data_IF_523050817964
#
_entry.id   IF_523050817964
#
_cell.length_a   1.000
_cell.length_b   1.000
_cell.length_c   1.000
_cell.angle_alpha   90.00
_cell.angle_beta   90.00
_cell.angle_gamma   90.00
#
_symmetry.space_group_name_H-M   'P 1'
#
loop_
_entity.id
_entity.type
_entity.pdbx_description
1 polymer ?
#
# COMPACT_ATOMS: atom_id res chain seq x y z
N UNK A 1 4.67 3.85 -4.46
CA UNK A 1 3.24 4.50 -4.48
C UNK A 1 2.55 3.89 -3.54
N UNK A 2 2.42 4.86 -2.62
CA UNK A 2 1.48 4.96 -1.15
C UNK A 2 0.05 5.43 -1.00
N UNK A 3 -1.22 4.90 -0.56
CA UNK A 3 -2.13 5.45 -0.41
C UNK A 3 -2.73 5.16 0.98
N UNK A 4 -3.72 6.06 1.34
CA UNK A 4 -4.83 5.58 2.48
C UNK A 4 -5.81 5.93 1.98
N UNK A 5 -6.93 4.79 2.69
CA UNK A 5 -8.56 4.77 2.19
C UNK A 5 -9.02 4.80 3.32
N UNK A 6 -10.42 4.82 3.31
CA UNK A 6 -11.01 4.89 4.26
C UNK A 6 -12.09 3.43 3.94
N UNK A 7 -13.06 2.89 4.92
CA UNK A 7 -13.48 1.30 4.64
C UNK A 7 -14.27 1.36 3.74
N UNK A 8 -15.00 2.78 3.17
CA UNK A 8 -15.86 2.21 1.71
C UNK A 8 -15.01 2.47 0.52
N UNK A 9 -13.82 2.55 0.84
CA UNK A 9 -12.73 2.60 -0.70
C UNK A 9 -12.59 4.24 -1.24
N UNK A 10 -12.72 5.37 -0.08
CA UNK A 10 -12.68 6.85 -0.43
C UNK A 10 -11.19 6.95 -0.29
N UNK A 11 -10.63 7.61 -1.12
CA UNK A 11 -8.93 8.08 -1.11
C UNK A 11 -8.72 9.20 -0.03
N UNK A 12 -8.49 8.95 1.38
CA UNK A 12 -7.97 9.92 2.35
C UNK A 12 -6.61 10.65 1.82
N UNK A 13 -5.89 9.78 1.50
CA UNK A 13 -4.68 10.39 1.33
C UNK A 13 -3.40 9.67 0.43
N UNK A 14 -2.58 9.87 -0.44
CA UNK A 14 -1.72 9.84 -1.30
C UNK A 14 -0.24 10.35 -0.98
N UNK A 15 1.06 9.69 -1.26
CA UNK A 15 2.37 10.38 -1.55
C UNK A 15 2.48 10.98 -2.86
N UNK A 16 2.95 12.06 -3.27
CA UNK A 16 3.40 12.55 -4.46
C UNK A 16 3.70 11.24 -5.68
N UNK A 17 4.48 10.47 -5.60
CA UNK A 17 4.77 9.50 -5.86
C UNK A 17 3.33 8.71 -6.87
N UNK A 18 2.46 8.52 -5.73
CA UNK A 18 0.67 8.06 -6.41
C UNK A 18 0.15 9.12 -7.15
N UNK A 19 0.31 9.95 -6.61
CA UNK A 19 -0.26 11.28 -7.86
C UNK A 19 -0.03 11.37 -9.00
N UNK A 20 1.64 11.57 -9.30
CA UNK A 20 2.57 11.94 -10.12
C UNK A 20 2.06 10.35 -11.15
N UNK A 21 2.74 9.63 -10.49
CA UNK A 21 2.17 8.74 -11.40
C UNK A 21 0.99 8.41 -12.06
N UNK A 22 0.07 8.57 -11.31
CA UNK A 22 -1.35 7.99 -12.00
C UNK A 22 -1.53 9.77 -13.02
N UNK A 23 -1.02 11.21 -12.74
CA UNK A 23 -0.72 12.22 -14.06
C UNK A 23 -1.95 13.04 -13.46
N UNK A 24 -2.16 12.98 -11.99
CA UNK A 24 -2.86 14.00 -11.40
C UNK A 24 -2.52 15.26 -10.12
N UNK A 25 -2.95 15.93 -10.12
CA UNK A 25 -2.59 16.47 -8.35
C UNK A 25 -2.95 15.84 -7.09
N UNK A 26 -2.50 16.07 -6.59
CA UNK A 26 -2.52 15.08 -5.15
C UNK A 26 -4.13 15.88 -4.74
N UNK A 27 -4.93 16.97 -4.66
CA UNK A 27 -5.69 17.28 -4.92
C UNK A 27 -7.03 16.69 -5.38
N UNK A 28 -6.63 16.91 -6.78
CA UNK A 28 -7.81 16.04 -7.85
C UNK A 28 -8.10 14.40 -6.89
N UNK A 29 -7.04 13.72 -6.19
CA UNK A 29 -7.52 12.63 -5.95
C UNK A 29 -7.93 11.97 -4.82
N UNK A 30 -7.82 13.10 -3.83
CA UNK A 30 -8.37 12.93 -2.55
C UNK A 30 -9.90 13.18 -2.55
N UNK A 31 -10.79 12.52 -2.06
CA UNK A 31 -12.26 12.16 -1.94
C UNK A 31 -12.50 11.53 -2.93
N UNK A 32 -11.81 11.11 -4.06
CA UNK A 32 -11.96 10.17 -5.04
C UNK A 32 -11.98 8.49 -4.22
N UNK A 33 -13.26 7.87 -5.02
CA UNK A 33 -13.15 6.15 -5.15
C UNK A 33 -11.89 5.64 -5.76
N UNK A 34 -11.41 4.49 -5.47
CA UNK A 34 -10.37 4.21 -5.66
C UNK A 34 -10.41 2.93 -7.35
N UNK A 35 -11.68 3.15 -7.61
CA UNK A 35 -12.36 2.65 -8.72
C UNK A 35 -11.73 3.53 -9.75
N UNK A 36 -12.05 4.52 -9.44
CA UNK A 36 -11.50 5.58 -10.56
C UNK A 36 -10.50 5.57 -11.00
N UNK A 37 -9.36 5.02 -10.53
CA UNK A 37 -7.88 4.82 -10.81
C UNK A 37 -7.53 2.94 -11.29
N UNK A 38 -8.62 2.48 -11.88
CA UNK A 38 -8.58 1.21 -12.55
C UNK A 38 -9.16 1.22 -13.28
N UNK A 39 -8.93 0.42 -14.72
CA UNK A 39 -10.11 0.27 -15.84
C UNK A 39 -11.34 -0.35 -15.53
N UNK A 40 -12.43 -0.39 -16.12
CA UNK A 40 -13.26 -1.19 -15.93
C UNK A 40 -13.01 -2.54 -15.96
N UNK A 41 -12.64 -2.77 -16.84
CA UNK A 41 -12.20 -4.37 -17.19
C UNK A 41 -11.40 -5.10 -16.11
N UNK A 42 -10.50 -4.14 -15.09
CA UNK A 42 -10.17 -4.84 -13.89
C UNK A 42 -11.07 -4.23 -12.49
N UNK A 43 -12.04 -3.94 -12.74
CA UNK A 43 -12.71 -4.00 -11.39
C UNK A 43 -13.45 -5.25 -10.64
N UNK A 44 -13.36 -6.25 -11.44
CA UNK A 44 -13.63 -7.52 -10.27
C UNK A 44 -12.60 -7.91 -9.33
N UNK A 45 -11.16 -7.79 -10.06
CA UNK A 45 -10.00 -8.15 -9.37
C UNK A 45 -9.66 -6.97 -8.43
N UNK A 46 -10.00 -5.70 -8.66
CA UNK A 46 -10.08 -4.94 -7.39
C UNK A 46 -11.50 -5.05 -6.39
N UNK A 47 -12.50 -5.41 -6.77
CA UNK A 47 -13.45 -6.15 -5.77
C UNK A 47 -12.94 -7.42 -4.78
N UNK A 48 -12.48 -8.18 -5.64
CA UNK A 48 -11.88 -9.39 -4.90
C UNK A 48 -10.60 -9.16 -3.89
N UNK A 49 -9.80 -7.78 -4.17
CA UNK A 49 -8.95 -7.62 -3.04
C UNK A 49 -9.82 -6.69 -2.51
N UNK A 50 -10.45 -6.02 -2.76
CA UNK A 50 -11.50 -5.15 -0.80
C UNK A 50 -11.80 -6.04 -0.01
N UNK A 51 -12.62 -7.07 -1.06
CA UNK A 51 -13.20 -8.17 -0.32
C UNK A 51 -12.34 -8.82 0.47
N UNK A 52 -11.43 -9.45 0.16
CA UNK A 52 -10.43 -9.65 1.16
C UNK A 52 -9.40 -9.26 2.22
N UNK A 53 -9.74 -7.82 2.03
CA UNK A 53 -9.15 -7.02 2.78
C UNK A 53 -10.42 -6.81 3.79
N UNK A 54 -11.73 -6.69 3.77
CA UNK A 54 -13.00 -7.04 4.27
C UNK A 54 -12.65 -8.65 5.17
N UNK A 55 -12.18 -9.43 4.72
CA UNK A 55 -12.37 -10.80 5.36
C UNK A 55 -11.11 -10.93 6.08
N UNK A 56 -10.13 -10.37 6.24
CA UNK A 56 -8.91 -11.00 6.45
C UNK A 56 -7.78 -10.18 7.01
N UNK A 57 -8.07 -8.45 7.21
CA UNK A 57 -7.84 -7.41 7.38
C UNK A 57 -6.12 -6.80 6.62
N UNK A 58 -6.02 -7.75 5.43
CA UNK A 58 -5.00 -7.42 4.94
C UNK A 58 -4.98 -7.86 3.49
N UNK A 59 -4.35 -7.40 2.29
CA UNK A 59 -4.17 -7.87 1.21
C UNK A 59 -2.47 -7.97 0.74
N UNK A 60 -2.04 -8.81 0.32
CA UNK A 60 -0.62 -9.19 -0.34
C UNK A 60 -0.63 -9.85 -1.61
N UNK A 61 0.34 -9.04 -2.27
CA UNK A 61 0.62 -10.13 -3.61
C UNK A 61 -0.38 -9.77 -4.96
N UNK A 62 -1.28 -8.65 -4.51
CA UNK A 62 -2.24 -8.56 -5.76
C UNK A 62 -1.83 -7.77 -6.76
N UNK A 63 -2.16 -8.52 -7.85
CA UNK A 63 -1.81 -7.73 -9.15
C UNK A 63 -3.40 -6.93 -9.95
N UNK A 64 -3.03 -5.77 -9.58
CA UNK A 64 -3.99 -4.67 -10.50
C UNK A 64 -3.76 -4.11 -11.40
N UNK A 65 -4.44 -3.78 -12.29
CA UNK A 65 -3.76 -2.52 -13.30
C UNK A 65 -4.59 -1.24 -12.63
N UNK A 66 -3.39 -0.57 -13.05
CA UNK A 66 -3.60 0.68 -12.65
C UNK A 66 -4.36 1.77 -13.98
N UNK A 67 -5.01 2.83 -14.04
CA UNK A 67 -5.30 3.82 -14.62
C UNK A 67 -4.59 5.15 -14.60
N UNK A 68 -4.35 5.83 -15.60
CA UNK A 68 -3.70 7.37 -15.39
C UNK A 68 -4.88 7.70 -15.98
N UNK A 69 -4.81 9.54 -15.67
CA UNK A 69 -5.72 10.70 -16.09
C UNK A 69 -5.85 10.51 -17.64
N UNK A 70 -4.59 9.99 -18.08
CA UNK A 70 -4.38 10.09 -19.78
C UNK A 70 -5.25 9.12 -20.82
N UNK A 71 -5.29 7.64 -19.99
CA UNK A 71 -6.03 6.38 -20.22
C UNK A 71 -5.45 5.47 -20.26
N UNK A 72 -3.91 5.69 -20.38
CA UNK A 72 -2.93 4.50 -20.11
C UNK A 72 -2.61 3.81 -19.02
N UNK A 73 -2.29 2.76 -19.10
CA UNK A 73 -2.37 1.64 -17.85
C UNK A 73 -0.87 1.25 -17.25
N UNK A 74 -1.47 0.68 -16.85
CA UNK A 74 0.22 0.21 -15.91
C UNK A 74 -0.17 -1.46 -14.73
N UNK A 75 0.33 -2.61 -14.88
CA UNK A 75 0.53 -3.68 -13.45
C UNK A 75 0.88 -2.89 -12.22
N UNK A 76 0.25 -2.82 -11.32
CA UNK A 76 0.48 -2.82 -9.66
C UNK A 76 0.17 -4.22 -9.12
N UNK A 77 1.69 -4.12 -8.09
CA UNK A 77 1.21 -5.17 -7.15
C UNK A 77 1.23 -4.35 -5.78
N UNK A 78 -0.14 -4.75 -5.51
CA UNK A 78 -1.06 -4.22 -4.18
C UNK A 78 -0.40 -4.87 -3.18
N UNK A 79 0.14 -4.08 -2.05
CA UNK A 79 -0.31 -4.78 -0.29
C UNK A 79 -1.25 -3.59 0.37
N UNK A 80 -2.07 -4.36 1.15
CA UNK A 80 -2.57 -3.25 2.20
C UNK A 80 -3.15 -4.31 3.59
N UNK A 81 -2.60 -2.72 4.51
CA UNK A 81 -3.23 -3.82 5.82
C UNK A 81 -3.98 -2.30 6.18
N UNK A 82 -5.51 -3.25 7.17
CA UNK A 82 -5.94 -2.27 7.95
C UNK A 82 -5.57 -1.77 8.89
N UNK A 83 -6.58 -0.24 9.01
CA UNK A 83 -6.44 0.98 10.34
C UNK A 83 -7.28 1.09 10.85
N UNK A 84 -7.42 0.60 12.33
CA UNK A 84 -8.11 0.70 13.41
C UNK A 84 -8.20 2.41 14.00
N UNK A 85 -9.06 2.53 14.61
CA UNK A 85 -9.17 3.32 15.83
C UNK A 85 -8.79 3.01 16.98
N UNK A 86 -8.87 3.99 18.09
CA UNK A 86 -8.53 3.60 19.39
C UNK A 86 -9.59 2.63 20.11
N UNK A 87 -10.68 2.55 19.26
CA UNK A 87 -11.88 1.55 19.89
C UNK A 87 -11.98 -0.11 18.83
N UNK A 88 -10.92 -0.22 18.71
CA UNK A 88 -10.64 -1.00 17.58
C UNK A 88 -11.39 -1.24 16.53
N UNK A 89 -12.62 0.29 16.18
CA UNK A 89 -13.03 -0.09 14.80
C UNK A 89 -12.38 0.02 13.67
N UNK A 90 -12.65 -0.59 12.68
CA UNK A 90 -12.22 -0.54 10.93
C UNK A 90 -12.10 1.16 10.78
N UNK A 91 -11.61 1.93 10.45
CA UNK A 91 -11.44 3.19 10.03
C UNK A 91 -10.46 3.44 8.34
N UNK A 92 -10.18 1.97 7.83
CA UNK A 92 -9.60 2.09 6.48
C UNK A 92 -8.08 1.69 6.08
N UNK A 93 -7.57 1.38 5.28
CA UNK A 93 -6.13 0.93 4.75
C UNK A 93 -5.00 1.66 4.43
N UNK A 94 -3.83 1.34 4.67
CA UNK A 94 -3.02 2.10 3.98
C UNK A 94 -2.75 0.69 3.04
N UNK A 95 -2.18 1.48 1.96
CA UNK A 95 -1.87 0.30 0.35
C UNK A 95 -0.70 0.90 0.00
N UNK A 96 0.13 0.11 -0.03
CA UNK A 96 1.48 -0.01 -1.13
C UNK A 96 1.39 -0.57 -2.45
N UNK A 97 1.49 0.14 -3.56
CA UNK A 97 1.82 -0.14 -4.71
C UNK A 97 3.15 -0.16 -5.52
N UNK A 98 3.74 -1.22 -5.74
CA UNK A 98 5.04 -1.48 -6.93
C UNK A 98 4.13 -1.24 -7.97
N UNK A 99 4.93 0.05 -9.08
CA UNK A 99 4.57 -0.59 -10.50
C UNK A 99 5.67 -1.71 -11.02
N UNK A 100 5.04 -2.90 -11.68
CA UNK A 100 5.46 -3.49 -12.25
C UNK A 100 6.67 -3.13 -13.72
N UNK A 101 5.82 -1.96 -13.93
CA UNK A 101 6.57 -1.83 -15.79
C UNK A 101 8.28 -0.92 -15.21
N UNK A 102 8.37 -0.65 -14.00
CA UNK A 102 9.55 -0.25 -13.34
C UNK A 102 10.63 -1.07 -12.43
N UNK A 103 10.13 -2.29 -12.26
CA UNK A 103 10.89 -3.07 -11.34
C UNK A 103 12.10 -3.31 -11.99
N UNK A 104 13.22 -2.70 -12.22
CA UNK A 104 14.42 -2.71 -12.68
C UNK A 104 15.25 -3.56 -11.22
N UNK A 105 16.85 -4.34 -12.02
CA UNK A 105 17.59 -4.83 -10.86
C UNK A 105 18.35 -3.62 -9.49
N UNK A 106 18.44 -2.33 -10.40
CA UNK A 106 18.72 -1.45 -9.71
C UNK A 106 17.46 -0.85 -8.73
N UNK A 107 16.46 -1.05 -9.10
CA UNK A 107 15.50 -0.73 -8.09
C UNK A 107 14.94 -1.35 -7.09
N UNK A 108 15.18 -2.86 -7.83
CA UNK A 108 15.17 -4.14 -6.49
C UNK A 108 16.41 -3.74 -5.41
N UNK A 109 17.05 -3.59 -5.75
CA UNK A 109 18.53 -3.67 -5.08
C UNK A 109 18.17 -2.07 -3.68
N UNK A 110 17.85 -1.43 -4.47
CA UNK A 110 17.73 -0.02 -3.26
C UNK A 110 16.46 -0.22 -2.24
N UNK A 111 15.19 -1.22 -3.00
CA UNK A 111 14.19 -1.36 -2.29
C UNK A 111 14.67 -2.34 -0.75
N UNK A 112 15.64 -3.48 -1.15
CA UNK A 112 16.61 -4.24 -0.52
C UNK A 112 17.14 -3.49 0.55
N UNK A 113 17.59 -2.90 0.24
CA UNK A 113 18.55 -1.84 1.14
C UNK A 113 17.85 -1.56 2.01
N UNK A 114 16.91 -0.57 1.37
CA UNK A 114 15.83 0.35 2.09
C UNK A 114 14.70 -0.53 3.52
N UNK A 115 14.79 -1.72 2.91
CA UNK A 115 14.33 -2.80 4.20
C UNK A 115 14.90 -2.88 4.78
N UNK A 116 16.04 -3.39 4.66
CA UNK A 116 17.11 -3.84 5.49
C UNK A 116 17.29 -2.65 6.70
N UNK A 117 17.13 -1.46 6.58
CA UNK A 117 17.74 0.14 6.99
C UNK A 117 15.93 -0.07 7.72
N UNK A 118 14.60 -0.05 7.33
CA UNK A 118 13.45 0.16 7.78
C UNK A 118 13.33 -1.19 8.84
N UNK A 119 13.78 -2.39 8.77
CA UNK A 119 13.63 -3.51 9.80
C UNK A 119 14.60 -3.09 11.20
N UNK A 120 15.72 -2.47 10.87
CA UNK A 120 16.89 -2.11 11.77
C UNK A 120 16.21 -0.92 12.95
N UNK A 121 15.28 -0.09 12.22
CA UNK A 121 14.89 1.01 13.02
C UNK A 121 13.14 0.60 13.42
N UNK A 122 12.77 -0.29 13.38
CA UNK A 122 11.18 -0.89 13.60
C UNK A 122 12.10 -1.44 15.14
N UNK A 123 13.35 -2.41 15.00
CA UNK A 123 13.74 -2.86 16.23
C UNK A 123 14.12 -2.61 16.85
N UNK A 124 14.93 -0.85 16.62
CA UNK A 124 15.02 -0.16 17.50
C UNK A 124 14.03 0.50 18.45
N UNK A 125 12.96 0.61 17.80
CA UNK A 125 11.78 1.24 18.17
C UNK A 125 11.20 0.52 19.53
N UNK A 126 10.88 -1.36 18.67
CA UNK A 126 10.17 -2.10 19.50
C UNK A 126 11.02 -1.85 20.89
N UNK A 127 12.80 -1.62 21.20
CA UNK A 127 12.65 -1.95 22.51
C UNK A 127 12.49 -0.88 23.32
N UNK A 128 11.73 0.30 23.03
CA UNK A 128 11.27 1.59 23.87
C UNK A 128 9.30 1.27 23.44
N UNK A 129 9.16 0.08 22.92
CA UNK A 129 7.90 0.19 22.77
C UNK A 129 6.49 0.32 23.54
N UNK A 130 6.94 0.00 25.52
CA UNK A 130 6.62 -0.07 26.71
C UNK A 130 6.41 1.28 27.17
N UNK A 131 7.15 2.20 26.68
CA UNK A 131 6.85 3.83 26.85
C UNK A 131 6.46 4.55 25.60
N UNK A 132 6.24 3.61 25.06
CA UNK A 132 4.79 4.64 23.56
C UNK A 132 3.61 5.01 24.48
N UNK A 133 2.99 5.97 24.36
CA UNK A 133 1.75 6.16 24.08
C UNK A 133 0.44 5.69 23.53
N UNK A 134 -0.97 5.30 23.78
CA UNK A 134 -1.30 4.02 22.76
C UNK A 134 -1.58 4.66 21.24
N UNK A 135 -1.63 5.74 20.87
CA UNK A 135 -1.46 6.36 19.43
C UNK A 135 0.03 5.65 18.68
N UNK A 136 0.56 6.23 19.44
CA UNK A 136 1.90 5.51 19.06
C UNK A 136 2.60 4.15 18.78
N UNK A 137 2.07 3.60 19.66
CA UNK A 137 1.80 2.06 19.78
C UNK A 137 0.91 1.53 18.46
N UNK A 138 -0.26 2.43 18.27
CA UNK A 138 -1.22 1.48 17.17
C UNK A 138 -0.49 2.31 15.61
N UNK A 139 0.32 3.30 15.71
CA UNK A 139 0.75 3.39 14.45
C UNK A 139 1.95 2.53 14.37
N UNK A 140 2.85 1.99 15.21
CA UNK A 140 3.88 1.18 15.17
C UNK A 140 3.49 0.10 14.87
N UNK A 141 2.58 -0.49 15.21
CA UNK A 141 1.72 -2.16 15.24
C UNK A 141 1.91 -2.34 13.40
N UNK A 142 0.47 -0.85 12.95
CA UNK A 142 0.37 -1.09 11.45
C UNK A 142 1.54 -0.74 10.38
N UNK A 143 2.71 0.05 11.20
CA UNK A 143 3.96 0.32 10.28
C UNK A 143 4.36 -1.49 9.91
N UNK A 144 4.64 -1.42 11.37
CA UNK A 144 5.58 -3.44 11.42
C UNK A 144 4.38 -4.42 10.20
N UNK A 145 3.11 -4.46 10.63
CA UNK A 145 2.19 -5.48 9.82
C UNK A 145 2.65 -5.10 8.80
N UNK A 146 2.85 -3.98 8.19
CA UNK A 146 2.79 -2.97 6.70
C UNK A 146 4.39 -4.11 6.49
N UNK A 147 5.05 -3.60 6.99
CA UNK A 147 6.75 -4.05 6.77
C UNK A 147 6.86 -5.30 6.52
N UNK A 148 6.39 -6.46 7.81
CA UNK A 148 5.94 -7.75 7.28
C UNK A 148 5.40 -8.24 6.07
N UNK A 149 4.31 -7.69 5.58
CA UNK A 149 3.35 -8.00 4.73
C UNK A 149 4.39 -8.11 3.77
N UNK A 150 5.52 -6.53 3.34
CA UNK A 150 5.97 -6.08 2.28
C UNK A 150 7.43 -7.23 2.20
N UNK A 151 7.99 -7.82 3.27
CA UNK A 151 8.92 -7.99 3.34
C UNK A 151 8.67 -9.67 3.37
N UNK A 152 7.39 -10.18 3.09
CA UNK A 152 7.50 -11.38 3.52
C UNK A 152 7.35 -11.73 1.68
N UNK A 153 7.01 -10.99 0.92
CA UNK A 153 7.03 -10.80 -0.75
C UNK A 153 9.04 -11.16 -1.12
N UNK A 154 9.40 -12.19 -1.74
CA UNK A 154 9.92 -12.20 -2.73
C UNK A 154 10.12 -10.82 -3.45
N UNK A 155 10.54 -9.60 -3.10
CA UNK A 155 11.18 -8.69 -4.30
C UNK A 155 11.57 -9.15 -5.49
N UNK A 156 12.78 -9.65 -5.23
CA UNK A 156 12.91 -10.50 -6.93
C UNK A 156 12.52 -11.21 -7.78
N UNK A 157 11.28 -11.98 -7.18
CA UNK A 157 10.21 -12.67 -7.61
C UNK A 157 9.25 -11.48 -8.41
N UNK A 158 9.28 -10.19 -8.16
CA UNK A 158 8.16 -9.10 -8.79
C UNK A 158 8.86 -8.99 -9.97
N UNK A 159 10.13 -8.86 -10.88
CA UNK A 159 10.12 -9.59 -12.31
C UNK A 159 9.87 -10.19 -12.95
N UNK A 160 9.51 -11.19 -12.12
CA UNK A 160 9.07 -13.05 -13.29
C UNK A 160 7.22 -12.60 -13.03
N UNK A 161 6.78 -11.67 -12.50
CA UNK A 161 5.44 -11.47 -12.39
C UNK A 161 5.02 -10.48 -13.34
N UNK A 162 5.66 -10.53 -14.12
CA UNK A 162 5.24 -9.73 -15.93
C UNK A 162 5.35 -10.93 -16.66
#
# INVERSE_FOLDING_TARGET
MWRRINSIGIILDCNSTYAAKLGYAKSEILGRPIFEHVPKESWGEMNDSLQKWFETGEVSNRKITFQKQDGNTFPGLLHAVSLYDEKNNLIGSNTVIFDLTEMTDEKIKILEEFFKNAENRLSEISKDYSKLDENAKSEYDGLKKMFDLLTSTNIRDLKNTL
#
